data_IF_589364872530
#
_entry.id   IF_589364872530
#
_cell.length_a   1.000
_cell.length_b   1.000
_cell.length_c   1.000
_cell.angle_alpha   90.00
_cell.angle_beta   90.00
_cell.angle_gamma   90.00
#
_symmetry.space_group_name_H-M   'P 1'
#
loop_
_entity.id
_entity.type
_entity.pdbx_description
1 polymer ?
#
# COMPACT_ATOMS: atom_id res chain seq x y z
N UNK A 1 0.86 4.10 -0.63
CA UNK A 1 1.07 3.04 -1.42
C UNK A 1 -0.31 2.03 -0.90
N UNK A 2 -0.98 1.14 -1.67
CA UNK A 2 -1.51 0.31 -0.70
C UNK A 2 -1.02 -1.35 -0.57
N UNK A 3 -1.26 -2.19 0.88
CA UNK A 3 -0.23 -3.12 0.96
C UNK A 3 -0.73 -4.12 -0.03
N UNK A 4 -1.56 -4.05 -0.69
CA UNK A 4 -1.91 -5.33 -1.78
C UNK A 4 -1.06 -4.57 -3.11
N UNK A 5 -0.23 -3.66 -3.02
CA UNK A 5 1.12 -3.43 -3.81
C UNK A 5 2.01 -4.30 -4.01
N UNK A 6 1.90 -4.82 -3.03
CA UNK A 6 2.93 -6.53 -2.27
C UNK A 6 2.87 -7.76 -3.67
N UNK A 7 1.85 -7.92 -3.64
CA UNK A 7 1.50 -8.93 -4.42
C UNK A 7 1.25 -8.75 -5.79
N UNK A 8 1.42 -7.86 -6.22
CA UNK A 8 1.84 -7.42 -7.89
C UNK A 8 3.51 -7.14 -7.91
N UNK A 9 4.61 -7.07 -6.93
CA UNK A 9 5.50 -6.73 -6.80
C UNK A 9 5.59 -5.06 -6.75
N UNK A 10 4.84 -4.43 -6.75
CA UNK A 10 4.73 -3.09 -7.16
C UNK A 10 6.01 -2.23 -5.76
N UNK A 11 6.81 -1.91 -5.81
CA UNK A 11 7.52 -1.43 -5.00
C UNK A 11 7.21 0.01 -4.71
N UNK A 12 7.62 0.78 -3.85
CA UNK A 12 7.39 2.24 -3.23
C UNK A 12 7.96 2.87 -4.65
N UNK A 13 7.09 3.85 -4.84
CA UNK A 13 7.29 4.85 -6.46
C UNK A 13 8.12 5.95 -5.81
N UNK A 14 9.20 5.40 -5.39
CA UNK A 14 10.26 6.78 -5.05
C UNK A 14 11.63 6.57 -5.31
N UNK A 15 12.87 8.05 -5.80
CA UNK A 15 14.01 7.72 -5.77
C UNK A 15 14.36 6.59 -4.38
N UNK A 16 14.12 6.82 -3.11
CA UNK A 16 14.56 5.90 -1.85
C UNK A 16 14.47 4.64 -2.07
N UNK A 17 15.14 3.65 -1.98
CA UNK A 17 14.52 2.33 -2.43
C UNK A 17 15.11 1.66 -0.85
N UNK A 18 15.69 1.80 -0.35
CA UNK A 18 16.39 1.31 0.83
C UNK A 18 15.91 2.15 2.30
N UNK A 19 15.65 1.53 2.90
CA UNK A 19 15.48 1.92 4.58
C UNK A 19 16.37 2.60 4.76
N UNK A 20 18.13 2.64 5.08
CA UNK A 20 19.03 3.05 5.45
C UNK A 20 18.96 4.64 4.48
N UNK A 21 18.25 4.55 3.64
CA UNK A 21 18.21 5.66 2.45
C UNK A 21 16.99 6.82 3.01
N UNK A 22 16.34 6.43 3.98
CA UNK A 22 15.26 7.20 4.28
C UNK A 22 15.28 8.78 4.24
N UNK A 23 14.38 9.72 3.72
CA UNK A 23 13.92 10.80 3.34
C UNK A 23 12.91 11.16 3.17
N UNK A 24 12.47 11.81 4.28
CA UNK A 24 10.61 11.93 4.98
C UNK A 24 10.58 12.78 3.86
N UNK A 25 10.85 13.98 3.43
CA UNK A 25 10.62 15.61 2.81
C UNK A 25 10.66 14.39 0.98
N UNK A 26 11.12 13.66 0.54
CA UNK A 26 11.14 12.86 -0.74
C UNK A 26 9.54 11.79 -0.55
N UNK A 27 9.71 11.47 0.44
CA UNK A 27 8.90 10.07 0.56
C UNK A 27 7.13 11.06 1.16
N UNK A 28 7.17 12.52 1.10
CA UNK A 28 6.15 12.87 1.36
C UNK A 28 5.37 13.90 0.09
N UNK A 29 6.25 14.08 -0.57
CA UNK A 29 5.95 14.95 -1.85
C UNK A 29 5.89 14.11 -3.14
N UNK A 30 5.88 12.73 -2.87
CA UNK A 30 5.14 11.73 -4.25
C UNK A 30 3.99 11.35 -4.19
N UNK A 31 3.84 11.15 -5.56
CA UNK A 31 2.45 10.32 -5.56
C UNK A 31 2.34 8.85 -4.56
N UNK A 32 1.58 8.94 -4.14
CA UNK A 32 0.92 7.80 -3.68
C UNK A 32 0.43 6.79 -4.64
N UNK A 33 0.73 5.10 -5.27
CA UNK A 33 0.28 4.97 -6.20
C UNK A 33 -1.03 3.88 -5.41
N UNK A 34 -2.08 3.80 -6.23
CA UNK A 34 -3.58 3.21 -6.05
C UNK A 34 -3.81 2.88 -7.04
N UNK A 35 -4.59 1.65 -7.32
CA UNK A 35 -5.27 1.05 -8.14
C UNK A 35 -6.66 0.15 -7.65
N UNK A 36 -7.19 0.13 -8.39
CA UNK A 36 -8.32 -1.16 -8.21
C UNK A 36 -8.05 -2.50 -7.59
N UNK A 37 -7.44 -3.15 -7.18
CA UNK A 37 -6.67 -3.91 -6.24
C UNK A 37 -6.68 -3.50 -4.82
N UNK A 38 -5.85 -2.16 -5.12
CA UNK A 38 -6.17 -1.42 -3.67
C UNK A 38 -7.10 -1.26 -2.69
N UNK A 39 -8.79 -1.17 -3.35
CA UNK A 39 -10.02 -1.33 -3.16
C UNK A 39 -10.36 -2.86 -3.21
N UNK A 40 -8.97 -3.91 -3.26
CA UNK A 40 -10.05 -5.18 -2.49
C UNK A 40 -10.62 -5.66 -1.48
N UNK A 41 -10.96 -4.63 -0.47
CA UNK A 41 -11.51 -5.06 0.54
C UNK A 41 -12.71 -4.27 0.30
N UNK A 42 -12.97 -3.69 -0.84
CA UNK A 42 -14.72 -3.26 -0.76
C UNK A 42 -15.52 -4.28 -1.26
N UNK A 43 -14.73 -5.57 -1.05
CA UNK A 43 -16.15 -6.91 -0.67
C UNK A 43 -17.42 -6.96 0.08
N UNK A 44 -18.69 -6.43 -0.40
CA UNK A 44 -19.73 -7.06 0.50
C UNK A 44 -19.40 -8.32 0.74
N UNK A 45 -19.30 -8.60 1.90
CA UNK A 45 -19.36 -9.79 2.64
C UNK A 45 -18.23 -10.87 1.73
N UNK A 46 -17.85 -11.04 2.60
CA UNK A 46 -16.71 -12.75 2.60
C UNK A 46 -15.30 -12.77 2.01
N UNK A 47 -14.23 -12.11 2.18
CA UNK A 47 -13.19 -12.57 2.34
C UNK A 47 -11.71 -11.83 2.98
N UNK A 48 -11.85 -12.90 4.15
CA UNK A 48 -10.89 -12.78 4.90
C UNK A 48 -10.40 -11.48 6.06
N UNK A 49 -11.61 -10.32 6.37
CA UNK A 49 -11.37 -9.43 7.40
C UNK A 49 -12.50 -9.61 8.30
N UNK A 50 -12.09 -10.54 9.11
CA UNK A 50 -13.33 -10.70 10.05
C UNK A 50 -12.22 -10.89 11.75
N UNK A 51 -11.62 -9.84 11.42
CA UNK A 51 -10.45 -9.16 12.68
C UNK A 51 -11.58 -8.29 13.32
N UNK A 52 -12.23 -9.28 14.41
CA UNK A 52 -12.67 -8.71 15.80
C UNK A 52 -13.59 -7.36 16.03
N UNK A 53 -14.45 -6.92 15.90
CA UNK A 53 -15.18 -5.76 16.60
C UNK A 53 -15.88 -6.77 18.14
N UNK A 54 -14.99 -6.65 18.93
CA UNK A 54 -15.98 -7.38 20.13
C UNK A 54 -14.52 -6.69 21.54
#
# INVERSE_FOLDING_TARGET
>A
DCDFNQMLELKVNSKVKHIKDYNEEVLAARAIVVSQHCYGCTAGAGSSCQGSVS
#
